data_IF_195048389476
#
_entry.id   IF_195048389476
#
_cell.length_a   1.000
_cell.length_b   1.000
_cell.length_c   1.000
_cell.angle_alpha   90.00
_cell.angle_beta   90.00
_cell.angle_gamma   90.00
#
_symmetry.space_group_name_H-M   'P 1'
#
loop_
_entity.id
_entity.type
_entity.pdbx_description
1 polymer ?
#
# COMPACT_ATOMS: atom_id res chain seq x y z
N UNK A 1 12.22 17.02 -10.66
CA UNK A 1 11.29 16.10 -9.53
C UNK A 1 11.49 14.67 -10.04
N UNK A 2 11.84 13.61 -9.02
CA UNK A 2 12.53 11.84 -9.59
C UNK A 2 11.22 11.29 -9.22
N UNK A 3 10.12 11.34 -9.92
CA UNK A 3 8.87 9.93 -9.71
C UNK A 3 9.16 8.88 -9.90
N UNK A 4 10.21 8.83 -10.78
CA UNK A 4 10.23 7.06 -11.24
C UNK A 4 11.91 6.87 -10.29
N UNK A 5 11.65 6.98 -9.04
CA UNK A 5 12.60 5.90 -8.20
C UNK A 5 11.48 4.42 -8.41
N UNK A 6 12.85 3.75 -8.73
CA UNK A 6 12.46 2.58 -9.00
C UNK A 6 11.44 1.31 -8.32
N UNK A 7 10.06 1.27 -8.99
CA UNK A 7 9.11 0.93 -8.35
C UNK A 7 9.67 -0.94 -7.32
N UNK A 8 10.56 -1.60 -7.86
CA UNK A 8 11.40 -2.53 -7.66
C UNK A 8 11.87 -2.46 -6.53
N UNK A 9 12.84 -0.85 -6.28
CA UNK A 9 13.65 -0.77 -4.70
C UNK A 9 12.72 -0.21 -3.75
N UNK A 10 11.29 0.23 -4.37
CA UNK A 10 10.50 0.67 -3.28
C UNK A 10 9.31 -0.59 -2.78
N UNK A 11 9.45 -1.64 -3.31
CA UNK A 11 8.91 -2.96 -2.62
C UNK A 11 9.72 -3.81 -1.86
N UNK A 12 11.21 -3.40 -2.57
CA UNK A 12 12.41 -4.30 -1.66
C UNK A 12 12.33 -3.90 -0.38
N UNK A 13 12.13 -2.30 -0.02
CA UNK A 13 12.36 -1.33 1.04
C UNK A 13 11.03 -1.83 1.83
N UNK A 14 10.14 -1.95 1.49
CA UNK A 14 8.61 -2.65 1.74
C UNK A 14 8.65 -3.80 2.33
N UNK A 15 9.48 -5.42 1.60
CA UNK A 15 9.86 -5.90 2.34
C UNK A 15 10.28 -6.34 3.58
N UNK A 16 11.39 -5.69 3.16
CA UNK A 16 12.64 -5.52 4.73
C UNK A 16 11.99 -4.74 5.67
N UNK A 17 10.94 -3.51 5.53
CA UNK A 17 10.72 -3.27 6.56
C UNK A 17 9.75 -3.88 7.46
N UNK A 18 8.90 -4.96 6.50
CA UNK A 18 7.95 -5.85 6.78
C UNK A 18 8.98 -7.21 7.46
N UNK A 19 9.84 -7.52 7.23
CA UNK A 19 11.01 -8.83 7.64
C UNK A 19 11.03 -8.16 8.93
N UNK A 20 11.85 -6.97 8.60
CA UNK A 20 11.67 -5.78 10.21
C UNK A 20 10.95 -5.95 11.45
N UNK A 21 9.81 -5.78 11.01
CA UNK A 21 8.85 -5.64 12.08
C UNK A 21 7.92 -6.52 12.87
N UNK A 22 8.22 -7.62 11.24
CA UNK A 22 8.39 -9.52 12.14
C UNK A 22 8.71 -10.03 13.04
N UNK A 23 10.01 -9.44 13.40
CA UNK A 23 10.79 -9.46 14.02
C UNK A 23 10.69 -9.58 15.86
N UNK A 24 9.65 -8.12 15.66
CA UNK A 24 8.80 -7.55 17.06
C UNK A 24 8.08 -8.29 17.05
N UNK A 25 6.98 -8.71 16.22
CA UNK A 25 5.57 -9.51 15.98
C UNK A 25 4.49 -8.02 15.90
N UNK A 26 5.13 -7.14 14.74
CA UNK A 26 4.51 -5.64 14.43
C UNK A 26 3.99 -6.01 12.91
N UNK A 27 2.71 -5.38 13.04
CA UNK A 27 2.35 -5.32 11.90
C UNK A 27 2.26 -3.84 10.90
N UNK A 28 2.42 -3.94 9.63
CA UNK A 28 2.75 -2.50 8.74
C UNK A 28 1.44 -1.99 7.62
N UNK A 29 1.19 -1.20 8.35
CA UNK A 29 -0.23 -0.72 7.45
C UNK A 29 -0.16 0.27 7.25
N UNK A 30 -0.08 0.63 5.49
CA UNK A 30 0.34 1.38 4.81
C UNK A 30 -0.90 2.56 4.53
N UNK A 31 -1.03 3.09 4.30
CA UNK A 31 -2.27 4.39 4.22
C UNK A 31 -2.60 4.37 2.55
N UNK A 32 -3.76 4.21 2.05
CA UNK A 32 -4.25 4.51 0.75
C UNK A 32 -4.08 6.31 0.56
N UNK A 33 -3.38 6.24 -0.51
CA UNK A 33 -2.66 8.24 -0.89
C UNK A 33 -2.77 8.13 -2.60
N UNK A 34 -2.96 9.53 -2.66
CA UNK A 34 -2.93 9.44 -4.72
C UNK A 34 -2.07 9.88 -4.81
N UNK A 35 -2.01 9.03 -6.40
CA UNK A 35 -0.97 9.12 -7.10
C UNK A 35 0.32 8.46 -7.06
N UNK A 36 -0.39 7.46 -5.68
CA UNK A 36 0.74 6.06 -5.83
C UNK A 36 0.65 4.87 -6.12
N UNK A 37 0.83 3.60 -5.45
CA UNK A 37 0.61 2.41 -5.76
C UNK A 37 -0.48 2.09 -5.10
N UNK A 38 -0.67 2.83 -3.74
CA UNK A 38 -1.64 2.17 -3.10
C UNK A 38 -3.18 3.20 -3.05
N UNK A 39 -3.39 3.33 -4.55
CA UNK A 39 -4.62 4.23 -4.63
C UNK A 39 -5.99 3.78 -5.22
N UNK A 40 -5.36 2.55 -5.49
CA UNK A 40 -7.25 1.67 -6.23
C UNK A 40 -6.95 0.68 -5.75
N UNK A 41 -7.82 -0.39 -5.36
CA UNK A 41 -8.13 -1.48 -5.09
C UNK A 41 -7.49 -2.58 -5.77
N UNK A 42 -7.84 -2.33 -7.58
CA UNK A 42 -6.21 -3.40 -8.35
C UNK A 42 -5.25 -3.06 -7.72
N UNK A 43 -4.28 -1.61 -7.49
CA UNK A 43 -3.56 -1.38 -7.60
C UNK A 43 -2.77 -2.64 -6.06
N UNK A 44 -3.81 -1.80 -5.27
CA UNK A 44 -3.72 -2.42 -3.62
C UNK A 44 -3.30 -3.56 -3.73
N UNK A 45 -3.94 -4.81 -4.25
CA UNK A 45 -4.17 -5.82 -4.49
C UNK A 45 -2.96 -6.55 -4.95
N UNK A 46 -2.44 -5.55 -6.11
CA UNK A 46 -1.43 -6.19 -6.52
C UNK A 46 0.01 -5.83 -6.35
N UNK A 47 0.16 -4.88 -5.19
CA UNK A 47 0.73 -4.38 -4.81
C UNK A 47 1.38 -5.25 -3.36
N UNK A 48 0.29 -5.79 -2.14
CA UNK A 48 -0.32 -6.74 -1.60
C UNK A 48 0.47 -8.09 -1.83
N UNK A 49 0.34 -8.48 -2.94
CA UNK A 49 0.57 -9.43 -3.60
C UNK A 49 2.34 -9.74 -4.12
N UNK A 50 2.94 -8.65 -4.92
CA UNK A 50 3.83 -8.67 -4.81
C UNK A 50 5.10 -8.16 -3.57
N UNK A 51 4.76 -7.50 -2.37
CA UNK A 51 5.23 -7.19 -1.15
C UNK A 51 5.44 -9.34 -0.30
N UNK A 52 4.21 -10.04 -0.46
CA UNK A 52 4.26 -10.96 -0.19
C UNK A 52 4.45 -11.30 1.36
N UNK A 53 4.24 -10.47 2.34
CA UNK A 53 4.05 -10.47 3.97
C UNK A 53 2.57 -10.60 4.59
N UNK A 54 2.98 -11.65 5.45
CA UNK A 54 1.88 -11.85 5.94
C UNK A 54 1.00 -10.38 7.30
N UNK A 55 2.14 -9.82 7.77
CA UNK A 55 1.86 -8.78 8.49
C UNK A 55 2.29 -7.65 7.65
N UNK A 56 1.76 -7.69 6.84
CA UNK A 56 1.59 -6.36 5.45
C UNK A 56 -0.02 -5.98 5.52
N UNK A 57 -0.34 -4.87 5.91
CA UNK A 57 -1.53 -4.66 4.76
C UNK A 57 -1.59 -3.15 4.58
N UNK A 58 -3.38 -2.71 4.32
CA UNK A 58 -3.61 -1.15 4.03
C UNK A 58 -4.62 -0.71 4.71
N UNK A 59 -4.57 0.48 5.01
CA UNK A 59 -5.04 1.30 6.16
C UNK A 59 -6.29 2.40 4.71
N UNK A 60 -7.44 2.23 4.53
CA UNK A 60 -8.67 2.89 3.75
C UNK A 60 -8.63 4.46 4.29
N UNK A 61 -7.95 5.17 3.33
CA UNK A 61 -8.35 6.44 3.77
C UNK A 61 -9.44 7.30 2.94
N UNK A 62 -10.43 7.45 3.54
CA UNK A 62 -11.89 8.11 2.88
C UNK A 62 -11.63 9.13 1.14
N UNK A 63 -10.62 10.06 2.37
CA UNK A 63 -10.20 11.47 1.52
C UNK A 63 -9.64 11.27 0.26
N UNK A 64 -8.34 10.26 0.37
CA UNK A 64 -7.64 9.99 -0.65
C UNK A 64 -7.95 8.70 -1.63
N UNK A 65 -9.32 8.00 -1.12
CA UNK A 65 -10.27 7.10 -2.17
C UNK A 65 -11.20 8.26 -3.14
N UNK A 66 -11.31 9.34 -2.07
CA UNK A 66 -12.42 10.42 -3.16
C UNK A 66 -11.69 11.11 -4.07
N UNK A 67 -10.52 11.57 -3.68
CA UNK A 67 -9.73 12.34 -4.51
C UNK A 67 -9.42 11.36 -6.07
N UNK A 68 -8.91 10.02 -5.04
CA UNK A 68 -8.87 9.01 -6.54
C UNK A 68 -9.73 9.06 -7.74
N UNK A 69 -10.50 9.75 -7.32
CA UNK A 69 -12.09 9.66 -8.63
C UNK A 69 -12.86 8.06 -8.66
N UNK A 70 -12.27 7.63 -7.09
CA UNK A 70 -12.90 5.73 -6.99
C UNK A 70 -14.36 6.55 -6.07
N UNK A 71 -15.63 6.58 -6.72
CA UNK A 71 -16.44 6.85 -6.27
C UNK A 71 -17.01 5.30 -5.47
N UNK A 72 -16.70 6.06 -3.94
CA UNK A 72 -17.13 4.37 -2.69
C UNK A 72 -18.48 4.12 -3.37
N UNK A 73 -18.72 3.00 -3.95
CA UNK A 73 -19.12 2.01 -4.10
C UNK A 73 -19.42 1.36 -2.53
N UNK A 74 -18.99 1.86 -1.30
CA UNK A 74 -19.47 0.94 -0.33
C UNK A 74 -20.53 0.95 -0.03
N UNK A 75 -21.37 -0.19 -0.32
CA UNK A 75 -22.54 -0.93 -0.06
C UNK A 75 -21.91 -1.00 1.77
N UNK A 76 -22.74 -0.29 2.45
CA UNK A 76 -22.58 0.27 3.95
C UNK A 76 -24.08 -0.38 4.26
#
# INVERSE_FOLDING_TARGET
MRVFEDLERKLTLLKNLCDYADDYGLKIAAQTHTRGPLETIDSITKTCGKVGRKNFGVIFDAANLFIAGRSMELKL
#
